data_IF_416349554435
#
_entry.id   IF_416349554435
#
_cell.length_a   1.000
_cell.length_b   1.000
_cell.length_c   1.000
_cell.angle_alpha   90.00
_cell.angle_beta   90.00
_cell.angle_gamma   90.00
#
_symmetry.space_group_name_H-M   'P 1'
#
loop_
_entity.id
_entity.type
_entity.pdbx_description
1 polymer ?
#
# COMPACT_ATOMS: atom_id res chain seq x y z
N UNK A 1 -38.87 -27.69 20.01
CA UNK A 1 -39.03 -26.20 19.65
C UNK A 1 -39.99 -25.36 19.91
N UNK A 2 -39.37 -24.33 20.74
CA UNK A 2 -40.33 -23.69 21.13
C UNK A 2 -40.82 -22.95 20.24
N UNK A 3 -42.39 -22.93 19.57
CA UNK A 3 -43.25 -21.95 18.93
C UNK A 3 -43.80 -20.78 19.49
N UNK A 4 -42.93 -19.33 19.07
CA UNK A 4 -43.04 -18.15 19.66
C UNK A 4 -44.61 -17.87 18.89
N UNK A 5 -45.49 -17.78 19.41
CA UNK A 5 -46.71 -17.77 19.03
C UNK A 5 -47.05 -15.99 18.30
N UNK A 6 -47.74 -15.93 17.36
CA UNK A 6 -47.47 -14.51 16.75
C UNK A 6 -47.54 -13.48 17.43
N UNK A 7 -48.50 -13.40 18.70
CA UNK A 7 -48.90 -12.13 19.34
C UNK A 7 -47.23 -11.89 20.27
N UNK A 8 -46.59 -12.82 20.25
CA UNK A 8 -45.07 -12.45 20.98
C UNK A 8 -43.93 -11.61 19.78
N UNK A 9 -44.24 -12.36 18.77
CA UNK A 9 -43.28 -11.32 17.90
C UNK A 9 -43.52 -10.31 17.50
N UNK A 10 -45.06 -9.91 17.53
CA UNK A 10 -46.22 -8.75 17.29
C UNK A 10 -45.37 -7.77 18.64
N UNK A 11 -45.36 -7.89 19.51
CA UNK A 11 -44.97 -7.34 20.94
C UNK A 11 -43.09 -7.15 20.84
N UNK A 12 -42.68 -7.73 20.35
CA UNK A 12 -41.25 -7.71 20.03
C UNK A 12 -40.78 -6.68 19.23
N UNK A 13 -41.62 -6.73 17.97
CA UNK A 13 -41.38 -5.83 16.82
C UNK A 13 -41.83 -4.16 17.20
N UNK A 14 -42.69 -4.34 18.39
CA UNK A 14 -43.55 -2.71 18.62
C UNK A 14 -42.15 -1.94 19.62
N UNK A 15 -41.67 -2.97 20.41
CA UNK A 15 -40.30 -2.92 21.21
C UNK A 15 -39.14 -2.04 20.68
N UNK A 16 -38.80 -3.17 19.75
CA UNK A 16 -37.73 -2.91 18.76
C UNK A 16 -37.86 -1.18 18.12
N UNK A 17 -39.18 -1.18 17.96
CA UNK A 17 -39.77 -0.01 17.05
C UNK A 17 -39.51 1.54 18.13
N UNK A 18 -40.24 1.43 19.69
CA UNK A 18 -39.92 1.99 20.37
C UNK A 18 -38.12 2.06 20.90
N UNK A 19 -37.13 1.12 20.67
CA UNK A 19 -35.77 1.33 21.41
C UNK A 19 -35.58 1.96 19.95
N UNK A 20 -35.70 2.03 18.64
CA UNK A 20 -35.36 2.65 17.80
C UNK A 20 -35.51 4.38 17.78
N UNK A 21 -36.59 4.63 18.09
CA UNK A 21 -37.27 5.77 18.58
C UNK A 21 -36.72 6.92 19.21
N UNK A 22 -36.37 5.84 20.42
CA UNK A 22 -35.84 6.58 21.96
C UNK A 22 -34.47 6.35 21.60
N UNK A 23 -33.19 5.92 20.23
CA UNK A 23 -31.89 6.24 20.34
C UNK A 23 -31.96 7.35 19.89
N UNK A 24 -31.61 8.57 20.52
CA UNK A 24 -30.22 9.33 20.26
C UNK A 24 -29.39 8.73 20.72
N UNK A 25 -28.42 7.85 19.95
CA UNK A 25 -27.72 7.44 20.14
C UNK A 25 -26.27 7.34 19.43
N UNK A 26 -25.27 8.00 19.43
CA UNK A 26 -24.24 8.74 18.74
C UNK A 26 -23.83 7.47 18.20
N UNK A 27 -23.40 7.69 16.53
CA UNK A 27 -22.54 7.05 15.17
C UNK A 27 -20.49 7.81 15.86
N UNK A 28 -20.41 6.66 16.45
CA UNK A 28 -18.85 6.76 16.26
C UNK A 28 -18.76 5.36 15.15
N UNK A 29 -18.48 5.37 14.10
CA UNK A 29 -18.04 4.89 12.65
C UNK A 29 -16.62 4.55 13.05
N UNK A 30 -16.14 3.44 12.36
CA UNK A 30 -15.47 3.17 11.35
C UNK A 30 -16.29 1.92 10.32
N UNK A 31 -16.34 2.29 9.00
CA UNK A 31 -16.34 1.11 7.97
C UNK A 31 -16.24 -0.33 7.93
N UNK A 32 -17.18 -0.61 7.14
CA UNK A 32 -16.94 -2.43 6.46
C UNK A 32 -17.39 -2.21 5.13
N UNK A 33 -16.52 -2.09 3.82
CA UNK A 33 -16.60 -2.97 2.27
C UNK A 33 -17.76 -3.10 1.67
N UNK A 34 -17.57 -2.51 0.67
CA UNK A 34 -19.26 -2.71 -0.20
C UNK A 34 -19.20 -4.02 -0.84
N UNK A 35 -20.33 -4.46 -1.13
CA UNK A 35 -20.10 -5.54 -2.17
C UNK A 35 -21.40 -5.49 -2.75
N UNK A 36 -20.70 -5.66 -4.13
CA UNK A 36 -21.95 -5.65 -5.46
C UNK A 36 -22.79 -6.56 -5.60
N UNK A 37 -23.78 -5.57 -6.13
CA UNK A 37 -24.85 -6.21 -7.43
C UNK A 37 -25.69 -5.23 -7.61
N UNK A 38 -25.76 -5.72 -9.42
CA UNK A 38 -27.04 -5.76 -9.70
C UNK A 38 -27.04 -6.99 -10.50
N UNK A 39 -28.90 -7.54 -10.24
CA UNK A 39 -29.30 -7.09 -11.86
C UNK A 39 -31.33 -6.58 -11.31
N UNK A 40 -32.19 -6.08 -11.99
CA UNK A 40 -33.52 -6.28 -12.74
C UNK A 40 -33.55 -5.15 -13.34
N UNK A 41 -34.69 -5.16 -14.40
CA UNK A 41 -35.73 -4.66 -15.03
C UNK A 41 -36.92 -4.50 -14.16
N UNK A 42 -38.00 -3.32 -13.87
CA UNK A 42 -39.34 -3.27 -13.89
C UNK A 42 -39.81 -2.14 -13.56
N UNK A 43 -40.56 -1.44 -14.47
CA UNK A 43 -41.43 -0.38 -14.87
C UNK A 43 -42.48 0.64 -14.00
N UNK A 44 -42.19 2.00 -13.77
CA UNK A 44 -43.64 2.75 -14.11
C UNK A 44 -44.18 2.76 -13.24
N UNK A 45 -43.86 4.19 -12.59
CA UNK A 45 -44.64 5.20 -12.41
C UNK A 45 -45.00 6.90 -11.39
N UNK A 46 -45.14 7.75 -12.51
CA UNK A 46 -44.98 8.61 -12.59
C UNK A 46 -45.80 9.53 -11.23
N UNK A 47 -45.79 10.87 -10.49
CA UNK A 47 -45.14 11.53 -10.39
C UNK A 47 -45.87 12.74 -9.34
N UNK A 48 -44.91 13.03 -8.56
CA UNK A 48 -44.91 14.51 -7.23
C UNK A 48 -43.72 14.99 -7.31
N UNK A 49 -43.45 15.95 -7.85
CA UNK A 49 -42.39 16.66 -7.40
C UNK A 49 -40.73 16.36 -6.91
N UNK A 50 -40.60 15.90 -8.13
CA UNK A 50 -38.86 15.89 -8.13
C UNK A 50 -38.17 17.25 -7.95
N UNK A 51 -37.85 17.44 -6.74
CA UNK A 51 -36.98 18.80 -6.26
C UNK A 51 -35.74 19.09 -6.60
N UNK A 52 -36.00 19.56 -8.07
CA UNK A 52 -35.07 19.74 -8.89
C UNK A 52 -33.50 20.42 -8.47
N UNK A 53 -32.89 19.88 -7.92
CA UNK A 53 -31.72 20.06 -7.49
C UNK A 53 -30.73 21.33 -8.65
N UNK A 54 -30.96 22.71 -8.63
CA UNK A 54 -29.98 23.53 -9.33
C UNK A 54 -28.80 22.65 -9.35
N UNK A 55 -28.02 22.49 -10.76
CA UNK A 55 -26.70 22.10 -11.05
C UNK A 55 -26.24 23.24 -10.01
N UNK A 56 -25.55 23.24 -9.45
CA UNK A 56 -24.67 24.55 -9.02
C UNK A 56 -23.10 24.34 -10.47
N UNK A 57 -23.39 25.50 -11.57
CA UNK A 57 -22.06 25.23 -12.87
C UNK A 57 -20.69 25.50 -11.61
N UNK A 58 -19.79 24.08 -11.71
CA UNK A 58 -18.82 24.30 -11.40
C UNK A 58 -17.66 24.77 -12.49
N UNK A 59 -18.17 25.56 -12.80
CA UNK A 59 -17.23 26.43 -14.04
C UNK A 59 -15.62 26.53 -13.58
N UNK A 60 -15.22 26.17 -13.63
CA UNK A 60 -13.62 25.93 -13.15
C UNK A 60 -13.53 25.85 -11.92
N UNK A 61 -12.89 24.55 -11.74
CA UNK A 61 -11.39 24.01 -12.38
C UNK A 61 -11.72 22.62 -12.72
N UNK A 62 -10.79 22.43 -14.27
CA UNK A 62 -10.18 21.05 -13.80
C UNK A 62 -8.87 21.56 -14.19
N UNK A 63 -8.10 21.45 -12.97
CA UNK A 63 -6.87 21.21 -12.48
C UNK A 63 -5.97 20.80 -13.89
N UNK A 64 -5.60 20.94 -14.95
CA UNK A 64 -5.09 21.19 -15.68
C UNK A 64 -3.67 21.19 -15.58
N UNK A 65 -3.16 21.56 -14.18
CA UNK A 65 -2.13 21.51 -13.48
C UNK A 65 -1.38 21.05 -12.74
N UNK A 66 -2.32 20.23 -12.30
CA UNK A 66 -1.55 19.52 -11.62
C UNK A 66 -1.50 17.87 -11.31
N UNK A 67 -1.55 17.13 -12.61
CA UNK A 67 -1.69 15.81 -12.94
C UNK A 67 -0.34 14.98 -12.53
N UNK A 68 -1.18 15.05 -11.60
CA UNK A 68 0.54 14.17 -10.48
C UNK A 68 1.00 13.37 -11.86
N UNK A 69 2.29 13.83 -12.25
CA UNK A 69 3.17 12.25 -13.05
C UNK A 69 3.08 11.10 -12.30
N UNK A 70 2.15 10.62 -13.10
CA UNK A 70 1.76 9.27 -12.92
C UNK A 70 2.02 8.05 -14.09
N UNK A 71 2.44 6.63 -13.42
CA UNK A 71 2.89 5.66 -14.14
C UNK A 71 1.49 5.31 -15.06
N UNK A 72 0.40 6.04 -14.74
CA UNK A 72 -0.99 5.33 -15.39
C UNK A 72 -1.72 4.43 -14.90
N UNK A 73 -2.72 4.03 -15.16
CA UNK A 73 -3.94 3.24 -15.09
C UNK A 73 -3.85 1.87 -14.93
N UNK A 74 -3.00 1.23 -16.04
CA UNK A 74 -2.55 -0.36 -16.32
C UNK A 74 -1.32 -0.34 -14.81
N UNK A 75 -1.11 0.57 -14.20
CA UNK A 75 0.30 0.40 -13.88
C UNK A 75 -0.47 0.84 -12.09
N UNK A 76 -1.51 0.86 -11.76
CA UNK A 76 -1.85 1.54 -10.32
C UNK A 76 -2.18 2.89 -10.17
N UNK A 77 -1.87 3.83 -11.26
CA UNK A 77 -1.38 4.97 -10.96
C UNK A 77 -0.28 5.51 -9.63
N UNK A 78 0.56 4.72 -9.66
CA UNK A 78 2.15 4.79 -9.38
C UNK A 78 2.68 6.33 -9.92
N UNK A 79 2.74 6.81 -8.17
CA UNK A 79 3.30 8.13 -8.12
C UNK A 79 4.92 8.19 -8.59
N UNK A 80 5.29 9.09 -8.94
CA UNK A 80 6.70 9.63 -9.37
C UNK A 80 7.21 10.04 -7.73
N UNK A 81 8.03 9.24 -7.54
CA UNK A 81 8.72 9.56 -6.25
C UNK A 81 9.87 10.77 -6.29
N UNK A 82 9.79 11.65 -5.38
CA UNK A 82 11.02 12.51 -5.65
C UNK A 82 12.22 12.23 -5.27
N UNK A 83 13.29 12.24 -5.88
CA UNK A 83 14.70 11.55 -6.15
C UNK A 83 14.90 11.81 -4.72
N UNK A 84 14.69 11.30 -3.80
CA UNK A 84 15.09 11.51 -1.99
C UNK A 84 16.75 11.29 -2.04
N UNK A 85 17.67 11.78 -1.11
CA UNK A 85 18.92 10.89 -1.01
C UNK A 85 19.25 9.74 -0.36
N UNK A 86 17.60 9.02 0.20
CA UNK A 86 18.15 8.02 0.91
C UNK A 86 17.44 6.84 0.13
N UNK A 87 17.13 7.25 -1.28
CA UNK A 87 16.54 6.11 -2.63
C UNK A 87 17.77 6.29 -3.47
N UNK A 88 18.50 7.58 -3.61
CA UNK A 88 19.62 7.17 -4.18
C UNK A 88 20.75 6.98 -3.72
N UNK A 89 21.10 6.65 -2.42
CA UNK A 89 21.73 5.48 -1.62
C UNK A 89 21.55 4.13 -1.78
N UNK A 90 20.38 3.67 -1.94
CA UNK A 90 19.46 2.57 -1.76
C UNK A 90 19.45 2.04 -3.42
N UNK A 91 19.36 3.08 -3.97
CA UNK A 91 20.06 2.34 -5.47
C UNK A 91 20.98 2.04 -5.80
N UNK A 92 21.85 3.38 -5.28
CA UNK A 92 23.40 2.89 -5.54
C UNK A 92 24.28 1.15 -4.81
N UNK A 93 23.64 1.29 -4.00
CA UNK A 93 23.74 0.09 -3.44
C UNK A 93 23.01 -1.66 -4.29
N UNK A 94 21.58 -1.59 -4.92
CA UNK A 94 21.27 -2.04 -5.60
C UNK A 94 22.18 -2.55 -7.08
N UNK A 95 22.24 -1.21 -8.04
CA UNK A 95 23.54 -1.01 -8.61
C UNK A 95 24.54 -2.06 -8.87
N UNK A 96 25.92 -1.67 -7.36
CA UNK A 96 26.73 -2.55 -6.82
C UNK A 96 26.32 -3.87 -6.08
N UNK A 97 24.86 -4.52 -6.05
CA UNK A 97 25.19 -5.75 -5.79
C UNK A 97 25.44 -6.72 -6.38
N UNK A 98 26.37 -6.91 -7.63
CA UNK A 98 26.99 -8.06 -7.72
C UNK A 98 28.39 -7.82 -7.27
N UNK A 99 28.73 -7.06 -6.69
CA UNK A 99 30.13 -6.96 -6.27
C UNK A 99 30.35 -7.13 -4.33
N UNK A 100 29.29 -7.03 -3.66
CA UNK A 100 28.64 -7.32 -2.27
C UNK A 100 28.76 -8.58 -1.75
N UNK A 101 28.37 -9.60 -2.96
CA UNK A 101 28.52 -11.39 -2.64
C UNK A 101 29.45 -11.66 -3.84
N UNK A 102 30.32 -11.89 -3.69
CA UNK A 102 31.33 -12.70 -4.75
C UNK A 102 30.43 -14.00 -5.36
N UNK A 103 29.70 -14.71 -4.41
CA UNK A 103 28.80 -16.03 -5.14
C UNK A 103 27.83 -15.58 -6.02
N UNK A 104 27.25 -14.15 -5.63
CA UNK A 104 26.06 -14.10 -6.27
C UNK A 104 26.25 -13.50 -7.20
N UNK A 105 26.27 -14.07 -9.28
CA UNK A 105 26.24 -13.08 -9.85
C UNK A 105 24.74 -12.52 -10.82
N UNK A 106 24.71 -11.30 -10.19
CA UNK A 106 23.21 -10.46 -10.59
C UNK A 106 23.54 -9.87 -12.12
N UNK A 107 22.56 -9.87 -12.90
CA UNK A 107 22.64 -8.95 -13.60
C UNK A 107 22.78 -7.55 -13.44
N UNK A 108 23.57 -6.58 -14.03
CA UNK A 108 23.67 -5.48 -14.14
C UNK A 108 22.49 -4.38 -14.40
N UNK A 109 22.45 -3.54 -13.32
CA UNK A 109 20.90 -2.31 -13.31
C UNK A 109 21.61 -1.38 -14.05
N UNK A 110 20.64 -0.28 -14.14
CA UNK A 110 21.04 1.20 -14.64
C UNK A 110 21.78 1.71 -13.43
N UNK A 111 22.52 2.74 -14.24
CA UNK A 111 23.07 3.63 -13.22
C UNK A 111 22.30 4.41 -12.38
N UNK A 112 20.91 4.69 -13.36
CA UNK A 112 19.99 6.25 -12.55
C UNK A 112 18.64 5.37 -12.23
N UNK A 113 18.36 5.70 -10.99
CA UNK A 113 17.02 5.00 -10.42
C UNK A 113 15.79 5.39 -11.36
N UNK A 114 14.96 4.23 -11.71
CA UNK A 114 13.70 4.45 -12.25
C UNK A 114 12.89 5.53 -12.09
N UNK A 115 12.25 6.09 -13.14
CA UNK A 115 10.77 7.18 -13.44
C UNK A 115 10.33 7.31 -12.05
N UNK A 116 9.23 5.83 -12.00
CA UNK A 116 8.44 5.45 -10.88
C UNK A 116 9.04 4.34 -10.08
N UNK A 117 9.16 4.46 -8.78
CA UNK A 117 9.89 3.95 -7.82
C UNK A 117 8.81 3.73 -6.71
N UNK A 118 8.76 3.12 -5.65
CA UNK A 118 8.48 2.95 -4.29
C UNK A 118 8.77 1.81 -3.73
N UNK A 119 9.92 2.43 -2.67
CA UNK A 119 10.20 1.35 -1.35
C UNK A 119 8.99 0.97 -0.04
N UNK A 120 9.02 -0.28 -0.15
CA UNK A 120 8.36 -0.92 0.40
C UNK A 120 8.61 -2.36 1.39
N UNK A 121 8.23 -2.16 2.95
CA UNK A 121 8.66 -3.40 2.96
C UNK A 121 7.97 -4.84 2.93
N UNK A 122 8.57 -5.85 3.36
CA UNK A 122 8.19 -7.53 3.38
C UNK A 122 7.63 -7.94 4.88
N UNK A 123 6.34 -7.70 4.29
CA UNK A 123 5.56 -8.75 5.42
C UNK A 123 5.46 -10.12 5.18
N UNK A 124 6.01 -10.26 6.15
CA UNK A 124 5.60 -11.82 5.71
C UNK A 124 4.39 -12.72 6.09
N UNK A 125 4.16 -13.38 5.07
CA UNK A 125 2.87 -14.48 5.05
C UNK A 125 2.24 -14.92 6.26
N UNK A 126 1.41 -15.67 6.87
CA UNK A 126 1.27 -16.31 7.93
C UNK A 126 1.30 -17.56 8.40
N UNK A 127 2.13 -18.34 7.37
CA UNK A 127 3.14 -19.31 7.57
C UNK A 127 4.19 -19.04 8.30
N UNK A 128 4.41 -19.75 9.37
CA UNK A 128 5.86 -19.79 10.23
C UNK A 128 6.81 -20.33 9.93
N UNK A 129 7.26 -20.19 8.25
CA UNK A 129 8.51 -20.44 8.25
C UNK A 129 10.25 -19.58 9.15
N UNK A 130 10.48 -20.03 10.33
CA UNK A 130 11.04 -19.65 11.23
C UNK A 130 12.62 -18.97 10.53
N UNK A 131 12.98 -19.73 9.51
CA UNK A 131 14.63 -18.86 9.26
C UNK A 131 14.10 -17.72 8.17
N UNK A 132 13.07 -17.40 7.77
CA UNK A 132 13.04 -16.65 6.69
C UNK A 132 12.04 -15.43 7.06
N UNK A 133 12.08 -15.16 8.57
CA UNK A 133 11.59 -13.68 9.23
C UNK A 133 13.03 -13.32 10.00
N UNK A 134 13.08 -11.78 9.50
CA UNK A 134 14.31 -11.57 10.52
C UNK A 134 13.68 -11.24 11.71
N UNK A 135 14.49 -11.07 12.76
CA UNK A 135 14.27 -10.80 14.37
C UNK A 135 13.61 -8.86 14.39
N UNK A 136 13.22 -8.34 15.14
CA UNK A 136 13.04 -7.30 15.42
C UNK A 136 14.32 -6.31 15.14
N UNK A 137 15.42 -6.54 16.35
CA UNK A 137 16.67 -6.26 15.96
C UNK A 137 17.21 -6.13 14.49
N UNK A 138 17.47 -6.57 13.68
CA UNK A 138 17.80 -6.73 12.29
C UNK A 138 16.93 -5.67 11.42
N UNK A 139 15.62 -5.92 11.67
CA UNK A 139 15.12 -4.99 10.83
C UNK A 139 15.54 -3.94 10.83
N UNK A 140 15.60 -2.87 9.52
CA UNK A 140 15.91 -1.90 9.79
C UNK A 140 14.86 -0.65 8.60
N UNK A 141 14.50 -0.14 8.07
CA UNK A 141 13.64 0.90 7.38
C UNK A 141 14.78 1.04 6.35
N UNK A 142 16.21 0.97 5.33
CA UNK A 142 16.87 0.96 4.39
C UNK A 142 17.62 0.00 4.47
N UNK A 143 17.90 -0.46 3.22
CA UNK A 143 18.35 -1.34 2.23
C UNK A 143 19.74 -1.04 2.67
N UNK A 144 20.78 0.03 2.69
CA UNK A 144 21.78 0.13 2.93
C UNK A 144 21.94 -0.08 4.88
N UNK A 145 21.01 0.54 5.50
CA UNK A 145 21.26 0.17 6.99
C UNK A 145 21.33 -0.82 6.88
N UNK A 146 20.45 -2.20 6.86
CA UNK A 146 20.71 -3.16 6.58
C UNK A 146 21.85 -3.98 6.15
N UNK A 147 22.70 -3.76 5.11
CA UNK A 147 23.57 -4.27 4.60
C UNK A 147 24.87 -4.30 5.49
N UNK A 148 25.13 -2.65 6.26
CA UNK A 148 26.07 -1.60 6.71
C UNK A 148 26.26 -2.45 8.29
N UNK A 149 25.13 -2.91 9.15
CA UNK A 149 24.48 -4.10 9.90
C UNK A 149 25.28 -5.30 10.15
N UNK A 150 24.87 -5.74 8.36
CA UNK A 150 25.20 -7.44 8.46
C UNK A 150 26.62 -7.70 7.80
N UNK A 151 27.41 -6.83 7.20
CA UNK A 151 28.12 -6.79 6.56
C UNK A 151 29.74 -7.12 8.08
N UNK A 152 30.03 -7.82 8.33
CA UNK A 152 31.57 -7.66 8.70
C UNK A 152 32.51 -6.86 8.19
N UNK A 153 32.48 -5.72 9.46
CA UNK A 153 33.46 -4.77 9.23
C UNK A 153 35.19 -4.92 8.57
N UNK A 154 35.68 -6.38 9.90
CA UNK A 154 37.03 -6.73 9.78
C UNK A 154 37.33 -7.33 8.34
N UNK A 155 36.07 -8.03 7.62
CA UNK A 155 36.38 -9.06 6.62
C UNK A 155 36.78 -8.10 5.01
N UNK A 156 36.13 -7.00 5.48
CA UNK A 156 36.30 -5.69 4.20
C UNK A 156 37.38 -5.40 4.61
N UNK A 157 38.00 -4.74 6.11
CA UNK A 157 39.28 -3.74 6.26
C UNK A 157 40.57 -5.11 6.22
N UNK A 158 39.98 -6.13 6.26
CA UNK A 158 41.40 -6.82 6.11
C UNK A 158 42.12 -7.66 4.65
N UNK A 159 41.50 -7.38 3.59
CA UNK A 159 41.57 -7.63 1.98
C UNK A 159 42.53 -6.21 1.98
N UNK A 160 43.65 -6.39 1.71
CA UNK A 160 44.51 -5.57 1.21
C UNK A 160 44.24 -5.01 -0.31
N UNK A 161 43.78 -3.89 -0.29
CA UNK A 161 43.30 -3.28 -1.75
C UNK A 161 44.88 -3.18 -2.72
N UNK A 162 45.92 -3.80 -2.67
CA UNK A 162 47.25 -3.67 -2.82
C UNK A 162 48.03 -4.90 -3.84
N UNK A 163 47.05 -5.84 -4.07
CA UNK A 163 47.51 -6.82 -5.01
C UNK A 163 46.52 -6.57 -6.26
N UNK A 164 47.18 -5.82 -7.38
CA UNK A 164 47.19 -5.69 -8.76
C UNK A 164 47.25 -4.49 -9.31
N UNK A 165 48.56 -3.43 -9.58
CA UNK A 165 48.67 -2.90 -10.90
C UNK A 165 50.53 -2.98 -10.75
N UNK A 166 51.19 -4.36 -11.21
CA UNK A 166 52.14 -4.32 -11.74
C UNK A 166 52.01 -3.89 -13.27
N UNK A 167 52.43 -2.38 -13.30
CA UNK A 167 52.89 -2.32 -15.01
C UNK A 167 54.25 -3.12 -15.27
N UNK A 168 54.25 -4.11 -15.90
CA UNK A 168 55.71 -4.49 -16.47
C UNK A 168 55.49 -3.42 -17.25
N UNK A 169 56.94 -2.77 -17.61
CA UNK A 169 58.12 -2.10 -18.23
C UNK A 169 58.71 -2.82 -19.13
#
# INVERSE_FOLDING_TARGET
MSQLLDCQVHELLVEAEQRLRRSDFELHSPESIATSKPPSTGETGRTEKALLKIRVPHAGQCPRDSVKDTAGLYWYNFSKENNSPQLKRDWQILSMRGLLDPKQHKKALRTSPPKYCRVGEITSALTPMSGARHSRKIRKQMIFDQIVNEQDSDKLNNNPLEEGYVTNN
#
